data_IF_783644559013
#
_entry.id   IF_783644559013
#
_cell.length_a   1.000
_cell.length_b   1.000
_cell.length_c   1.000
_cell.angle_alpha   90.00
_cell.angle_beta   90.00
_cell.angle_gamma   90.00
#
_symmetry.space_group_name_H-M   'P 1'
#
loop_
_entity.id
_entity.type
_entity.pdbx_description
1 polymer ?
#
# COMPACT_ATOMS: atom_id res chain seq x y z
N UNK A 1 21.52 29.88 -11.24
CA UNK A 1 21.47 29.01 -10.30
C UNK A 1 20.72 29.29 -9.88
N UNK A 2 19.39 28.01 -9.25
CA UNK A 2 18.00 27.83 -8.67
C UNK A 2 17.75 29.07 -7.91
N UNK A 3 16.80 30.06 -7.51
CA UNK A 3 16.44 30.44 -5.99
C UNK A 3 15.04 29.52 -5.41
N UNK A 4 15.84 29.38 -3.85
CA UNK A 4 15.06 28.84 -3.05
C UNK A 4 14.35 30.08 -2.09
N UNK A 5 13.10 29.52 -1.85
CA UNK A 5 12.42 29.54 -0.28
C UNK A 5 12.83 29.14 0.71
N UNK A 6 13.00 30.31 2.06
CA UNK A 6 13.19 29.40 2.96
C UNK A 6 12.59 30.66 4.39
N UNK A 7 12.12 29.77 5.31
CA UNK A 7 11.63 30.94 6.35
C UNK A 7 12.92 31.30 7.52
N UNK A 8 12.70 32.86 7.49
CA UNK A 8 13.71 33.14 8.57
C UNK A 8 13.26 32.63 9.77
N UNK A 9 14.81 32.12 10.56
CA UNK A 9 14.30 31.48 12.07
C UNK A 9 13.64 32.57 12.64
N UNK A 10 14.24 33.94 12.80
CA UNK A 10 13.78 35.12 13.63
C UNK A 10 12.03 35.78 13.61
N UNK A 11 12.29 36.17 12.19
CA UNK A 11 10.90 37.04 11.81
C UNK A 11 9.83 35.99 11.66
N UNK A 12 9.98 34.34 11.05
CA UNK A 12 9.04 33.96 10.32
C UNK A 12 8.84 34.29 8.89
N UNK A 13 9.66 35.40 8.64
CA UNK A 13 8.92 35.92 7.02
C UNK A 13 10.12 34.74 5.66
N UNK A 14 8.69 34.79 5.35
CA UNK A 14 9.98 33.57 3.65
C UNK A 14 11.02 34.76 3.19
N UNK A 15 11.80 34.21 2.72
CA UNK A 15 12.77 34.97 1.99
C UNK A 15 13.18 33.69 0.59
N UNK A 16 13.84 34.88 0.00
CA UNK A 16 14.27 33.98 -1.72
C UNK A 16 15.90 33.87 -1.24
N UNK A 17 16.05 33.32 -1.65
CA UNK A 17 17.89 32.86 -1.18
C UNK A 17 18.32 31.85 -2.50
N UNK A 18 19.33 32.46 -2.73
CA UNK A 18 20.75 31.35 -3.57
C UNK A 18 20.43 29.97 -3.38
N UNK A 19 20.31 28.81 -4.54
CA UNK A 19 20.80 27.67 -3.77
C UNK A 19 22.40 27.20 -3.48
N UNK A 20 22.82 28.27 -3.09
CA UNK A 20 24.10 28.05 -2.96
C UNK A 20 24.49 28.10 -1.27
N UNK A 21 25.62 27.60 -0.52
CA UNK A 21 26.37 27.67 0.80
C UNK A 21 26.72 29.21 1.23
N UNK A 22 25.95 30.14 1.75
CA UNK A 22 26.51 31.24 1.94
C UNK A 22 25.65 32.09 2.86
N UNK A 23 25.98 32.94 3.91
CA UNK A 23 25.72 33.73 4.84
C UNK A 23 24.57 34.59 4.08
N UNK A 24 23.31 34.61 4.16
CA UNK A 24 22.11 35.75 3.68
C UNK A 24 21.51 36.20 4.81
N UNK A 25 21.35 37.76 4.63
CA UNK A 25 20.88 38.68 5.05
C UNK A 25 19.06 38.63 5.18
N UNK A 26 18.66 38.05 5.83
CA UNK A 26 17.15 38.68 6.32
C UNK A 26 16.72 39.85 5.73
N UNK A 27 15.60 40.37 4.85
CA UNK A 27 15.50 41.31 4.46
C UNK A 27 14.16 42.16 5.08
N UNK A 28 13.87 40.99 6.49
CA UNK A 28 12.90 41.75 7.37
C UNK A 28 13.52 42.31 8.73
N UNK A 29 14.14 41.27 9.04
CA UNK A 29 14.57 41.45 10.07
C UNK A 29 16.10 42.24 10.47
N UNK A 30 17.04 41.66 9.11
CA UNK A 30 18.68 42.37 9.02
C UNK A 30 19.33 41.27 9.57
N UNK A 31 19.09 39.92 10.39
CA UNK A 31 19.55 39.08 10.82
C UNK A 31 20.59 38.16 9.51
N UNK A 32 21.59 37.77 10.16
CA UNK A 32 22.33 36.95 9.38
C UNK A 32 21.75 35.12 9.29
N UNK A 33 21.18 35.08 8.37
CA UNK A 33 20.78 33.12 8.41
C UNK A 33 22.17 32.56 7.59
N UNK A 34 22.76 31.47 7.96
CA UNK A 34 23.71 30.41 7.43
C UNK A 34 23.20 29.44 6.58
N UNK A 35 23.37 29.58 5.74
CA UNK A 35 22.90 28.38 5.24
C UNK A 35 23.48 27.01 4.60
N UNK A 36 24.28 26.20 5.40
CA UNK A 36 25.24 25.25 5.62
C UNK A 36 24.82 23.79 4.44
N UNK A 37 26.05 23.22 4.35
CA UNK A 37 25.75 21.83 3.45
C UNK A 37 24.62 20.93 4.09
N UNK A 38 24.98 20.79 5.90
CA UNK A 38 23.69 20.01 6.42
C UNK A 38 22.45 20.37 5.88
N UNK A 39 22.09 21.43 5.79
CA UNK A 39 20.65 22.35 5.39
C UNK A 39 20.69 22.26 4.36
N UNK A 40 21.53 22.33 3.22
CA UNK A 40 21.15 21.65 2.18
C UNK A 40 20.37 20.36 1.76
N UNK A 41 21.42 19.38 2.26
CA UNK A 41 21.40 18.02 2.19
C UNK A 41 19.89 17.68 3.27
N UNK A 42 19.26 17.99 4.13
CA UNK A 42 17.76 18.01 5.20
C UNK A 42 17.19 18.56 4.06
N UNK A 43 17.11 19.57 3.24
CA UNK A 43 16.18 19.73 2.40
C UNK A 43 15.84 19.07 1.14
N UNK A 44 17.37 18.19 0.18
CA UNK A 44 16.80 17.40 -0.50
C UNK A 44 16.42 16.18 -0.03
N UNK A 45 16.60 15.40 1.47
CA UNK A 45 16.16 14.87 1.64
C UNK A 45 14.19 14.39 2.33
N UNK A 46 13.77 15.75 2.76
CA UNK A 46 12.63 16.06 2.75
C UNK A 46 11.56 15.85 1.78
N UNK A 47 11.78 16.05 0.71
CA UNK A 47 11.31 16.00 -0.49
C UNK A 47 11.41 14.70 -1.28
N UNK A 48 13.07 13.71 -0.83
CA UNK A 48 12.21 12.40 -1.25
C UNK A 48 11.62 11.15 0.11
N UNK A 49 11.72 12.28 1.26
CA UNK A 49 10.76 11.24 2.33
C UNK A 49 9.58 11.21 2.58
N UNK A 50 8.86 12.63 1.83
CA UNK A 50 7.38 12.52 1.48
C UNK A 50 6.89 11.96 0.37
N UNK A 51 7.50 11.33 -0.72
CA UNK A 51 7.29 10.98 -1.50
C UNK A 51 7.38 8.86 -0.89
N UNK A 52 8.18 8.85 -0.21
CA UNK A 52 8.14 7.49 0.82
C UNK A 52 6.51 7.52 2.24
N UNK A 53 6.74 7.96 2.16
CA UNK A 53 5.71 8.02 3.37
C UNK A 53 4.69 7.93 3.25
N UNK A 54 3.65 8.54 1.42
CA UNK A 54 3.17 8.04 0.86
C UNK A 54 2.99 7.04 1.03
N UNK A 55 3.63 6.48 0.07
CA UNK A 55 3.97 5.04 -0.69
C UNK A 55 3.90 3.98 0.34
N UNK A 56 4.51 4.56 1.58
CA UNK A 56 3.89 3.39 2.48
C UNK A 56 2.86 3.49 3.19
N UNK A 57 2.14 4.66 3.68
CA UNK A 57 0.46 4.93 3.72
C UNK A 57 0.06 3.55 3.43
N UNK A 58 -0.07 3.63 1.96
CA UNK A 58 -0.86 3.14 0.85
C UNK A 58 -0.63 1.90 0.43
N UNK A 59 0.90 1.29 0.77
CA UNK A 59 1.35 -0.21 0.99
C UNK A 59 0.57 -0.65 2.54
N UNK A 60 0.64 -0.21 3.15
CA UNK A 60 -0.41 -0.29 4.60
C UNK A 60 -1.85 -0.71 4.68
N UNK A 61 -2.54 0.58 4.18
CA UNK A 61 -3.73 0.54 3.91
C UNK A 61 -3.97 -0.96 3.03
N UNK A 62 -3.35 -0.82 1.65
CA UNK A 62 -4.02 -1.75 1.05
C UNK A 62 -3.77 -3.13 1.32
N UNK A 63 -2.44 -3.41 2.44
CA UNK A 63 -2.66 -4.54 3.29
C UNK A 63 -3.30 -5.27 4.23
N UNK A 64 -4.10 -3.83 4.78
CA UNK A 64 -5.17 -3.95 5.64
C UNK A 64 -6.37 -4.33 5.67
N UNK A 65 -6.54 -3.80 4.20
CA UNK A 65 -7.98 -4.04 3.68
C UNK A 65 -7.97 -5.63 2.67
N UNK A 66 -6.86 -5.94 1.96
CA UNK A 66 -6.57 -7.65 2.03
C UNK A 66 -7.22 -8.24 2.78
N UNK A 67 -6.33 -7.93 4.02
CA UNK A 67 -6.43 -8.69 5.36
C UNK A 67 -8.05 -9.05 5.63
N UNK A 68 -8.65 -8.04 5.95
CA UNK A 68 -9.84 -7.67 6.43
C UNK A 68 -10.96 -8.09 5.19
N UNK A 69 -10.80 -8.23 4.16
CA UNK A 69 -11.61 -9.04 2.94
C UNK A 69 -11.40 -10.54 3.26
N UNK A 70 -10.33 -11.10 3.31
CA UNK A 70 -9.99 -12.19 3.25
C UNK A 70 -11.05 -12.50 4.90
N UNK A 71 -10.43 -11.99 5.86
CA UNK A 71 -11.09 -12.15 7.25
C UNK A 71 -12.73 -12.62 7.14
N UNK A 72 -13.02 -11.37 6.25
CA UNK A 72 -14.36 -11.18 5.92
C UNK A 72 -15.22 -12.67 5.31
N UNK A 73 -14.42 -13.09 4.24
CA UNK A 73 -14.33 -13.68 3.33
C UNK A 73 -14.70 -15.17 4.11
N UNK A 74 -13.67 -15.65 4.71
CA UNK A 74 -13.55 -16.49 5.75
C UNK A 74 -14.85 -17.17 6.82
N UNK A 75 -15.30 -15.62 7.56
CA UNK A 75 -16.19 -16.16 8.03
C UNK A 75 -17.45 -15.90 7.47
N UNK A 76 -18.14 -15.18 6.10
CA UNK A 76 -19.06 -16.07 5.44
C UNK A 76 -18.84 -17.02 5.21
N UNK A 77 -17.80 -17.94 4.78
CA UNK A 77 -17.74 -19.49 4.54
C UNK A 77 -17.79 -20.01 5.60
N UNK A 78 -17.39 -19.71 6.82
CA UNK A 78 -17.80 -20.25 8.29
C UNK A 78 -19.24 -20.13 8.14
N UNK A 79 -19.80 -19.24 8.54
CA UNK A 79 -21.19 -18.99 8.49
C UNK A 79 -22.04 -20.03 7.39
N UNK A 80 -21.89 -19.66 6.48
CA UNK A 80 -22.06 -20.65 5.24
C UNK A 80 -22.18 -22.14 5.49
N UNK A 81 -21.44 -22.54 5.84
CA UNK A 81 -20.86 -24.11 5.95
C UNK A 81 -21.51 -24.29 7.38
N UNK A 82 -21.74 -23.65 8.34
CA UNK A 82 -23.00 -23.49 9.50
C UNK A 82 -24.26 -23.81 9.39
N UNK A 83 -24.72 -22.75 8.31
CA UNK A 83 -26.13 -23.05 8.04
C UNK A 83 -26.41 -24.20 6.95
N UNK A 84 -25.28 -24.88 6.34
CA UNK A 84 -26.10 -25.93 5.52
C UNK A 84 -25.40 -27.11 6.15
N UNK A 85 -24.46 -27.06 7.21
CA UNK A 85 -24.87 -28.81 8.52
C UNK A 85 -25.89 -28.42 8.97
N UNK A 86 -26.22 -27.47 9.41
CA UNK A 86 -27.74 -27.28 10.31
C UNK A 86 -29.26 -27.37 8.94
N UNK A 87 -29.21 -27.74 8.25
CA UNK A 87 -30.37 -27.72 6.95
C UNK A 87 -30.46 -29.49 6.69
N UNK A 88 -31.96 -29.56 7.24
CA UNK A 88 -32.07 -31.22 7.09
C UNK A 88 -32.12 -31.57 5.51
N UNK A 89 -31.93 -31.12 4.54
CA UNK A 89 -31.23 -31.83 3.39
C UNK A 89 -29.79 -31.87 2.99
N UNK A 90 -29.03 -31.45 4.39
CA UNK A 90 -27.62 -31.25 3.90
C UNK A 90 -26.78 -32.92 3.48
N UNK A 91 -27.64 -33.97 3.50
CA UNK A 91 -27.44 -35.44 2.95
C UNK A 91 -27.29 -35.65 1.86
N UNK A 92 -28.38 -34.75 1.41
CA UNK A 92 -28.06 -34.81 -0.26
C UNK A 92 -27.48 -33.96 -0.62
N UNK A 93 -26.94 -32.97 -0.61
CA UNK A 93 -25.82 -31.99 -1.02
C UNK A 93 -24.78 -32.53 -1.13
N UNK A 94 -24.10 -33.25 0.49
CA UNK A 94 -23.04 -34.32 -0.27
C UNK A 94 -22.83 -35.39 -1.19
N UNK A 95 -24.21 -36.18 -1.39
CA UNK A 95 -24.59 -36.79 -2.81
C UNK A 95 -24.67 -35.89 -4.05
N UNK A 96 -25.08 -34.86 -4.13
CA UNK A 96 -24.98 -34.10 -5.42
C UNK A 96 -23.55 -33.84 -5.72
N UNK A 97 -22.83 -33.35 -4.86
CA UNK A 97 -21.23 -33.07 -4.67
C UNK A 97 -20.22 -34.48 -5.24
N UNK A 98 -20.93 -35.29 -4.61
CA UNK A 98 -19.94 -36.90 -5.07
C UNK A 98 -20.13 -37.17 -6.59
N UNK A 99 -21.30 -37.15 -6.69
CA UNK A 99 -22.23 -37.20 -8.03
C UNK A 99 -22.10 -36.26 -9.32
N UNK A 100 -21.45 -34.84 -8.53
CA UNK A 100 -20.92 -33.93 -9.82
C UNK A 100 -19.54 -34.22 -10.27
N UNK A 101 -18.41 -34.83 -9.17
CA UNK A 101 -16.87 -35.05 -9.04
C UNK A 101 -16.94 -36.36 -10.00
N UNK A 102 -18.18 -37.49 -9.37
CA UNK A 102 -17.70 -38.32 -10.49
C UNK A 102 -17.83 -38.12 -12.20
N UNK A 103 -19.16 -37.02 -12.12
CA UNK A 103 -19.10 -36.99 -13.88
C UNK A 103 -18.10 -36.09 -14.05
N UNK A 104 -17.56 -35.07 -13.33
CA UNK A 104 -16.41 -34.34 -14.08
C UNK A 104 -15.31 -35.40 -13.97
N UNK A 105 -14.90 -36.34 -13.29
CA UNK A 105 -13.63 -37.41 -13.05
C UNK A 105 -13.91 -38.37 -14.48
N UNK A 106 -14.92 -38.83 -14.71
CA UNK A 106 -15.76 -39.43 -15.74
C UNK A 106 -15.56 -38.62 -17.33
N UNK A 107 -15.64 -37.73 -17.53
CA UNK A 107 -15.38 -36.66 -18.35
C UNK A 107 -14.01 -35.93 -18.47
N UNK A 108 -13.06 -36.35 -17.61
CA UNK A 108 -11.71 -35.86 -17.54
C UNK A 108 -11.25 -36.85 -18.37
N UNK A 109 -10.65 -36.55 -19.69
CA UNK A 109 -9.45 -37.04 -21.09
C UNK A 109 -8.83 -38.01 -19.99
N UNK A 110 -8.50 -39.26 -20.11
CA UNK A 110 -7.75 -39.89 -19.07
C UNK A 110 -6.08 -39.59 -19.15
N UNK A 111 -5.30 -39.31 -18.54
CA UNK A 111 -3.83 -38.59 -18.17
C UNK A 111 -2.94 -38.84 -19.37
N UNK A 112 -3.32 -40.28 -19.62
CA UNK A 112 -2.64 -41.29 -20.77
C UNK A 112 -2.97 -40.71 -22.19
N UNK A 113 -4.07 -40.30 -22.43
CA UNK A 113 -4.53 -39.93 -23.71
C UNK A 113 -3.88 -38.39 -24.31
N UNK A 114 -3.18 -37.89 -23.21
CA UNK A 114 -2.23 -36.90 -23.41
C UNK A 114 -1.23 -37.20 -24.34
N UNK A 115 -0.96 -38.43 -24.08
CA UNK A 115 0.72 -38.95 -24.49
C UNK A 115 0.68 -39.40 -25.40
N UNK A 116 -0.53 -40.12 -26.08
CA UNK A 116 -0.98 -40.92 -27.43
C UNK A 116 -0.65 -39.76 -29.09
N UNK A 117 -0.10 -39.06 -28.69
CA UNK A 117 -0.04 -38.38 -29.74
C UNK A 117 1.60 -37.73 -30.27
#
# INVERSE_FOLDING_TARGET
MKKIIITCPKCKSKMKIMDKVAKYRCPNCKEIYKFNHFKKFIRTITGFFEGIFQTFKDIKQNFITKYRNTKATYNYMKQMKQNMKNNPNWSNYHREQAEEKKMKQAQKPKFWDKFKK
#
